data_IF_813709635476
#
_entry.id   IF_813709635476
#
_cell.length_a   1.000
_cell.length_b   1.000
_cell.length_c   1.000
_cell.angle_alpha   90.00
_cell.angle_beta   90.00
_cell.angle_gamma   90.00
#
_symmetry.space_group_name_H-M   'P 1'
#
loop_
_entity.id
_entity.type
_entity.pdbx_description
1 polymer ?
#
# COMPACT_ATOMS: atom_id res chain seq x y z
N UNK A 1 -9.32 19.15 20.63
CA UNK A 1 -7.39 18.44 20.72
C UNK A 1 -6.94 17.75 19.56
N UNK A 2 -7.95 17.20 19.02
CA UNK A 2 -7.27 16.54 18.12
C UNK A 2 -6.18 17.67 16.55
N UNK A 3 -7.01 18.84 16.22
CA UNK A 3 -6.50 19.72 15.42
C UNK A 3 -5.50 20.00 15.36
N UNK A 4 -5.32 20.40 16.87
CA UNK A 4 -3.87 20.84 17.08
C UNK A 4 -2.55 19.33 17.63
N UNK A 5 -3.09 18.50 17.57
CA UNK A 5 -2.31 17.40 17.09
C UNK A 5 -2.00 17.51 15.54
N UNK A 6 -3.01 17.08 14.35
CA UNK A 6 -2.70 17.17 13.25
C UNK A 6 -1.75 18.09 12.63
N UNK A 7 -1.82 19.55 13.29
CA UNK A 7 -1.20 20.87 12.19
C UNK A 7 0.14 20.93 12.92
N UNK A 8 0.42 20.04 14.33
CA UNK A 8 1.81 19.89 14.75
C UNK A 8 2.80 18.33 13.85
N UNK A 9 2.49 17.45 13.59
CA UNK A 9 2.24 16.27 13.58
C UNK A 9 3.09 16.04 11.75
N UNK A 10 4.55 15.58 12.33
CA UNK A 10 5.46 14.98 10.85
C UNK A 10 4.49 14.16 10.07
N UNK A 11 4.75 13.67 8.74
CA UNK A 11 3.55 12.71 8.53
C UNK A 11 4.38 11.38 8.65
N UNK A 12 5.67 11.17 9.15
CA UNK A 12 6.15 9.91 10.15
C UNK A 12 5.30 9.72 11.37
N UNK A 13 4.92 10.86 12.03
CA UNK A 13 4.42 10.59 13.25
C UNK A 13 2.77 10.31 12.95
N UNK A 14 2.22 11.03 11.94
CA UNK A 14 0.76 10.89 11.34
C UNK A 14 0.47 9.12 10.85
N UNK A 15 1.39 8.68 10.02
CA UNK A 15 1.23 6.98 10.04
C UNK A 15 1.78 6.34 11.12
N UNK A 16 2.73 6.31 12.01
CA UNK A 16 2.94 5.46 13.06
C UNK A 16 2.44 5.29 14.07
N UNK A 17 2.07 6.55 15.24
CA UNK A 17 1.51 7.06 16.12
C UNK A 17 0.95 7.73 16.92
N UNK A 18 -0.10 8.03 15.87
CA UNK A 18 -1.60 8.93 16.05
C UNK A 18 -2.23 8.21 15.22
N UNK A 19 -3.43 7.42 15.68
CA UNK A 19 -4.14 6.89 15.13
C UNK A 19 -5.32 7.57 14.57
N UNK A 20 -5.50 8.75 15.61
CA UNK A 20 -6.75 10.14 15.43
C UNK A 20 -6.64 10.89 14.10
N UNK A 21 -4.79 10.97 13.85
CA UNK A 21 -4.40 11.87 12.61
C UNK A 21 -4.45 10.84 11.60
N UNK A 22 -4.26 9.75 11.62
CA UNK A 22 -4.17 9.09 10.67
C UNK A 22 -5.60 8.49 10.09
N UNK A 23 -6.35 8.03 11.07
CA UNK A 23 -7.66 7.99 10.83
C UNK A 23 -8.74 9.61 9.55
N UNK A 24 -8.14 10.30 10.39
CA UNK A 24 -8.28 11.66 9.97
C UNK A 24 -7.93 11.93 8.40
N UNK A 25 -6.76 11.85 8.51
CA UNK A 25 -5.63 11.62 6.70
C UNK A 25 -6.28 10.44 5.92
N UNK A 26 -6.90 9.33 6.10
CA UNK A 26 -7.64 8.65 5.53
C UNK A 26 -9.09 9.14 5.06
N UNK A 27 -9.98 9.51 5.78
CA UNK A 27 -11.02 10.37 5.33
C UNK A 27 -10.88 11.45 4.31
N UNK A 28 -10.09 12.18 4.89
CA UNK A 28 -9.14 13.06 3.55
C UNK A 28 -9.07 12.61 2.34
N UNK A 29 -8.17 11.71 2.79
CA UNK A 29 -7.75 10.56 1.42
C UNK A 29 -8.64 10.19 0.40
N UNK A 30 -9.86 9.91 0.75
CA UNK A 30 -10.89 9.04 0.48
C UNK A 30 -11.70 10.44 -0.26
N UNK A 31 -11.60 11.55 0.04
CA UNK A 31 -12.15 12.77 -0.25
C UNK A 31 -11.74 13.23 -1.39
N UNK A 32 -10.05 13.44 -1.77
CA UNK A 32 -9.11 13.78 -2.86
C UNK A 32 -9.27 12.51 -3.65
N UNK A 33 -9.58 11.43 -3.81
CA UNK A 33 -9.67 10.50 -4.75
C UNK A 33 -8.30 9.53 -4.69
N UNK A 34 -7.69 9.68 -3.52
CA UNK A 34 -6.37 8.93 -3.60
C UNK A 34 -6.99 7.72 -2.05
N UNK A 35 -8.22 7.35 -2.16
CA UNK A 35 -7.75 6.22 -1.05
C UNK A 35 -7.37 4.71 -1.24
N UNK A 36 -6.86 4.72 -2.48
CA UNK A 36 -6.33 3.50 -2.27
C UNK A 36 -4.83 2.90 -1.94
N UNK A 37 -3.76 4.96 -2.27
CA UNK A 37 -2.80 4.86 -1.08
C UNK A 37 -2.58 4.97 -0.02
N UNK A 38 -3.52 5.39 0.31
CA UNK A 38 -3.55 4.70 2.17
C UNK A 38 -4.54 3.59 2.35
N UNK A 39 -4.73 2.97 1.90
CA UNK A 39 -5.65 1.44 2.08
C UNK A 39 -4.51 0.70 1.79
N UNK A 40 -3.45 0.86 0.94
CA UNK A 40 -2.17 0.08 0.57
C UNK A 40 -1.63 -0.25 1.77
N UNK A 41 -1.05 1.08 2.44
CA UNK A 41 -0.23 1.36 3.44
C UNK A 41 -0.78 0.72 4.65
N UNK A 42 -1.94 0.77 4.88
CA UNK A 42 -2.36 -0.25 5.92
C UNK A 42 -2.67 -1.55 5.41
N UNK A 43 -2.90 -2.19 4.09
CA UNK A 43 -2.56 -3.93 4.01
C UNK A 43 -1.46 -3.86 4.09
N UNK A 44 -0.10 -3.25 3.37
CA UNK A 44 1.25 -3.14 3.73
C UNK A 44 1.59 -3.65 5.27
N UNK A 45 1.19 -2.77 6.10
CA UNK A 45 1.63 -2.84 7.43
C UNK A 45 0.69 -4.39 8.01
N UNK A 46 0.16 -4.66 7.55
CA UNK A 46 -0.72 -5.82 8.18
C UNK A 46 0.24 -7.18 7.71
N UNK A 47 0.50 -7.05 6.36
CA UNK A 47 1.12 -8.13 5.92
C UNK A 47 2.51 -7.98 6.72
N UNK A 48 3.20 -6.86 6.98
CA UNK A 48 4.86 -7.18 7.46
C UNK A 48 4.32 -7.73 9.09
N UNK A 49 3.15 -7.25 9.61
CA UNK A 49 3.38 -7.94 11.14
C UNK A 49 2.71 -9.63 11.03
N UNK A 50 2.47 -10.04 10.17
CA UNK A 50 2.15 -11.43 9.51
C UNK A 50 3.35 -12.24 9.50
N UNK A 51 4.48 -11.21 8.57
CA UNK A 51 5.74 -11.58 8.10
C UNK A 51 6.28 -12.02 9.60
N UNK A 52 6.28 -10.52 10.79
CA UNK A 52 7.05 -10.62 11.70
C UNK A 52 6.37 -11.64 12.77
N UNK A 53 4.89 -12.17 12.97
CA UNK A 53 4.29 -12.88 13.73
C UNK A 53 4.90 -14.39 13.34
N UNK A 54 5.25 -14.77 11.67
CA UNK A 54 5.39 -15.96 11.24
C UNK A 54 7.00 -15.98 11.85
N UNK A 55 8.01 -14.98 11.79
CA UNK A 55 9.21 -15.23 11.74
C UNK A 55 9.57 -15.89 13.57
N UNK A 56 8.85 -14.88 14.07
CA UNK A 56 8.99 -15.07 15.60
C UNK A 56 7.69 -16.71 16.73
N UNK A 57 7.11 -16.91 15.64
CA UNK A 57 6.79 -18.49 15.79
C UNK A 57 7.69 -19.19 15.40
N UNK A 58 8.53 -19.31 14.60
CA UNK A 58 9.59 -20.23 14.13
C UNK A 58 11.25 -20.03 15.15
N UNK A 59 11.21 -18.85 15.67
CA UNK A 59 12.30 -18.52 16.74
C UNK A 59 11.44 -19.09 18.39
N UNK A 60 10.25 -19.34 18.24
CA UNK A 60 9.85 -20.02 19.64
C UNK A 60 10.13 -21.17 20.01
N UNK A 61 11.72 -21.61 20.69
CA UNK A 61 11.33 -23.04 21.22
C UNK A 61 10.23 -23.82 21.51
N UNK A 62 9.90 -24.87 20.53
CA UNK A 62 8.90 -25.55 21.21
C UNK A 62 8.55 -25.88 22.28
N UNK A 63 8.74 -25.69 23.80
CA UNK A 63 8.24 -25.80 24.86
C UNK A 63 7.49 -27.26 24.36
N UNK A 64 8.29 -28.26 24.45
CA UNK A 64 7.71 -29.47 24.41
C UNK A 64 6.28 -29.73 25.72
N UNK A 65 5.65 -29.67 25.48
CA UNK A 65 4.52 -29.61 27.09
C UNK A 65 4.27 -31.37 27.00
N UNK A 66 6.12 -31.59 27.49
CA UNK A 66 6.03 -33.09 28.04
C UNK A 66 4.18 -33.23 28.96
N UNK A 67 3.10 -33.60 28.06
CA UNK A 67 2.02 -33.88 28.59
C UNK A 67 2.55 -35.45 29.48
N UNK A 68 2.99 -35.24 31.00
CA UNK A 68 3.10 -36.35 31.72
C UNK A 68 1.45 -36.81 31.89
N UNK A 69 0.70 -38.01 31.04
CA UNK A 69 -0.23 -38.88 31.30
C UNK A 69 -0.05 -38.94 32.80
N UNK A 70 -0.75 -38.18 33.49
CA UNK A 70 -1.44 -38.93 34.79
C UNK A 70 -3.11 -39.76 34.30
N UNK A 71 -2.70 -40.76 34.68
CA UNK A 71 -4.39 -41.48 35.10
C UNK A 71 -4.73 -41.28 35.88
N UNK A 72 -5.80 -40.35 35.66
CA UNK A 72 -6.69 -40.70 36.64
C UNK A 72 -8.20 -40.74 35.97
N UNK A 73 -9.07 -41.92 36.26
CA UNK A 73 -10.15 -42.00 36.08
C UNK A 73 -10.75 -41.11 36.88
N UNK A 74 -12.35 -40.74 36.52
CA UNK A 74 -12.88 -40.16 36.84
C UNK A 74 -14.40 -38.90 35.99
N UNK A 75 -14.75 -39.84 34.98
CA UNK A 75 -15.96 -39.46 35.08
C UNK A 75 -16.86 -37.69 35.06
N UNK A 76 -16.66 -36.99 34.66
CA UNK A 76 -18.38 -36.37 34.36
C UNK A 76 -18.58 -35.20 32.90
N UNK A 77 -19.40 -35.50 32.00
CA UNK A 77 -20.53 -34.85 31.55
C UNK A 77 -20.35 -33.03 32.16
N UNK A 78 -20.26 -32.28 31.50
CA UNK A 78 -21.60 -31.55 31.15
C UNK A 78 -20.41 -30.07 29.90
N UNK A 79 -21.82 -29.90 28.29
CA UNK A 79 -21.71 -29.55 27.77
C UNK A 79 -20.86 -28.31 26.94
N UNK A 80 -19.87 -28.65 25.90
CA UNK A 80 -19.01 -27.42 25.51
C UNK A 80 -19.68 -26.75 24.24
N UNK A 81 -20.44 -25.48 24.85
CA UNK A 81 -20.76 -24.68 24.06
C UNK A 81 -19.67 -23.94 23.82
N UNK A 82 -19.23 -23.81 22.60
CA UNK A 82 -18.12 -23.11 21.71
C UNK A 82 -17.22 -23.18 20.70
N UNK A 83 -18.52 -22.79 19.50
CA UNK A 83 -18.06 -22.08 17.81
C UNK A 83 -18.40 -20.67 17.51
N UNK A 84 -19.09 -20.02 18.55
CA UNK A 84 -19.82 -18.80 18.48
C UNK A 84 -18.86 -17.71 18.31
N UNK A 85 -17.56 -17.89 18.36
CA UNK A 85 -16.33 -16.31 18.19
C UNK A 85 -16.15 -16.52 16.81
N UNK A 86 -15.96 -17.79 16.36
CA UNK A 86 -15.51 -17.43 14.48
C UNK A 86 -16.64 -17.05 13.75
N UNK A 87 -17.58 -17.43 14.11
CA UNK A 87 -19.15 -17.13 13.57
C UNK A 87 -19.18 -15.63 13.78
N UNK A 88 -19.38 -15.06 14.51
CA UNK A 88 -19.44 -13.53 15.15
C UNK A 88 -18.40 -12.84 14.31
N UNK A 89 -17.29 -13.26 14.17
CA UNK A 89 -15.84 -12.29 13.35
C UNK A 89 -16.58 -12.44 11.91
N UNK A 90 -16.72 -13.18 11.40
CA UNK A 90 -17.47 -13.70 10.16
C UNK A 90 -18.53 -13.08 9.76
N UNK A 91 -19.29 -12.95 10.67
CA UNK A 91 -20.90 -12.24 10.56
C UNK A 91 -20.58 -10.78 10.55
N UNK A 92 -19.63 -10.22 11.33
CA UNK A 92 -19.34 -8.63 11.27
C UNK A 92 -18.70 -8.28 9.89
N UNK A 93 -17.15 -9.27 9.50
CA UNK A 93 -16.89 -8.61 8.17
C UNK A 93 -18.14 -8.78 6.90
N UNK A 94 -19.36 -9.23 6.71
CA UNK A 94 -20.33 -9.10 5.67
C UNK A 94 -20.95 -8.01 6.00
N UNK A 95 -21.39 -7.20 7.11
CA UNK A 95 -22.04 -5.98 7.43
C UNK A 95 -21.61 -4.68 6.70
N UNK A 96 -19.77 -4.96 6.72
CA UNK A 96 -19.40 -4.13 6.31
C UNK A 96 -19.80 -3.90 4.37
N UNK A 97 -19.94 -4.81 3.92
CA UNK A 97 -19.84 -4.80 2.40
C UNK A 97 -20.92 -4.59 1.86
N UNK A 98 -21.96 -4.42 2.66
CA UNK A 98 -23.56 -4.22 1.93
C UNK A 98 -24.23 -2.64 2.04
N UNK A 99 -23.86 -1.97 3.11
CA UNK A 99 -25.32 -1.12 3.14
C UNK A 99 -24.78 0.17 3.22
N UNK A 100 -24.28 1.00 1.93
CA UNK A 100 -23.88 1.88 1.24
C UNK A 100 -24.26 2.41 -0.05
N UNK A 101 -24.98 1.43 -0.29
CA UNK A 101 -25.70 1.99 -2.23
C UNK A 101 -27.10 1.56 -1.86
N UNK A 102 -27.97 1.83 -1.15
CA UNK A 102 -29.51 2.20 -1.34
C UNK A 102 -30.11 2.69 0.04
N UNK A 103 -30.09 3.97 -0.10
CA UNK A 103 -30.74 4.44 0.28
C UNK A 103 -30.68 6.53 0.74
N UNK A 104 -31.16 7.28 -0.41
CA UNK A 104 -31.65 8.80 -0.10
C UNK A 104 -31.69 9.04 -1.70
N UNK A 105 -33.07 8.78 -2.36
CA UNK A 105 -33.55 9.38 -3.37
C UNK A 105 -35.47 9.07 -3.44
N UNK A 106 -36.21 10.17 -2.26
CA UNK A 106 -37.40 10.33 -2.58
C UNK A 106 -38.03 11.71 -2.89
N UNK A 107 -38.46 11.88 -4.18
CA UNK A 107 -38.89 12.99 -4.35
C UNK A 107 -38.48 14.47 -4.09
N UNK A 108 -38.70 15.44 -5.41
CA UNK A 108 -39.74 16.41 -5.73
C UNK A 108 -39.03 17.28 -6.37
N UNK A 109 -39.88 17.79 -7.61
CA UNK A 109 -41.07 17.23 -8.53
C UNK A 109 -41.00 18.63 -9.40
N UNK A 110 -41.78 18.24 -10.69
CA UNK A 110 -42.09 19.52 -11.47
C UNK A 110 -40.65 19.52 -12.33
N UNK A 111 -40.60 19.26 -13.50
CA UNK A 111 -41.17 20.06 -14.92
C UNK A 111 -41.39 19.23 -16.39
N UNK A 112 -42.58 18.83 -16.45
CA UNK A 112 -43.27 18.39 -17.46
C UNK A 112 -43.41 20.18 -18.75
N UNK A 113 -42.52 19.99 -19.89
CA UNK A 113 -42.88 20.35 -21.17
C UNK A 113 -42.27 19.99 -21.99
N UNK A 114 -43.52 20.15 -23.41
CA UNK A 114 -43.98 19.31 -24.64
C UNK A 114 -43.56 19.74 -25.40
N UNK A 115 -42.97 18.62 -26.43
CA UNK A 115 -43.09 18.78 -27.86
C UNK A 115 -42.18 19.70 -28.64
N UNK A 116 -42.19 18.79 -29.79
CA UNK A 116 -42.01 18.78 -31.37
C UNK A 116 -40.92 19.56 -32.14
N UNK A 117 -40.73 18.95 -33.32
CA UNK A 117 -39.99 19.38 -34.60
C UNK A 117 -38.57 18.90 -34.42
N UNK A 118 -38.02 17.74 -35.32
CA UNK A 118 -38.17 17.79 -36.33
C UNK A 118 -37.49 18.27 -37.84
N UNK A 119 -36.35 17.89 -37.77
CA UNK A 119 -35.41 18.34 -39.28
C UNK A 119 -34.16 17.33 -39.38
N UNK A 120 -33.82 16.24 -40.15
CA UNK A 120 -32.44 15.40 -40.66
C UNK A 120 -33.29 16.76 -42.17
N UNK A 121 -32.11 16.78 -43.03
CA UNK A 121 -30.52 16.78 -43.06
C UNK A 121 -29.97 17.59 -43.86
N UNK A 122 -28.70 18.15 -43.80
CA UNK A 122 -27.87 19.19 -45.02
C UNK A 122 -26.51 18.93 -44.71
N UNK A 123 -25.95 17.84 -45.72
CA UNK A 123 -24.47 18.32 -45.76
C UNK A 123 -23.96 19.34 -45.78
N UNK A 124 -22.68 20.04 -45.31
CA UNK A 124 -21.79 21.17 -46.07
C UNK A 124 -20.27 20.51 -45.13
N UNK A 125 -19.36 20.01 -45.97
CA UNK A 125 -18.47 20.51 -46.73
C UNK A 125 -17.90 21.58 -46.27
N UNK A 126 -16.23 21.07 -45.55
CA UNK A 126 -15.14 21.57 -45.87
C UNK A 126 -13.45 21.15 -44.83
N UNK A 127 -13.02 20.52 -45.47
CA UNK A 127 -11.33 20.78 -44.76
C UNK A 127 -10.61 21.64 -46.33
N UNK A 128 -9.69 21.96 -45.87
CA UNK A 128 -8.38 21.40 -45.21
C UNK A 128 -7.68 22.63 -45.02
N UNK A 129 -6.18 22.14 -44.28
CA UNK A 129 -5.29 23.32 -44.17
C UNK A 129 -4.92 23.48 -42.52
N UNK A 130 -3.62 23.62 -42.23
CA UNK A 130 -2.61 23.41 -42.29
C UNK A 130 -1.33 22.96 -41.70
N UNK A 131 -0.47 22.10 -42.18
CA UNK A 131 0.91 21.48 -41.68
C UNK A 131 1.16 22.78 -40.87
N UNK A 132 1.88 22.38 -40.00
CA UNK A 132 3.35 23.29 -38.89
C UNK A 132 4.20 22.55 -38.52
N UNK A 133 5.16 22.47 -39.26
CA UNK A 133 6.38 21.40 -39.02
C UNK A 133 7.26 22.45 -37.76
N UNK A 134 8.19 22.15 -37.08
CA UNK A 134 8.69 23.33 -35.99
C UNK A 134 10.01 22.20 -36.46
N UNK A 135 11.26 23.43 -36.54
CA UNK A 135 11.99 22.73 -37.10
C UNK A 135 13.00 22.46 -35.49
N UNK A 136 14.31 21.38 -35.97
CA UNK A 136 15.08 20.84 -34.82
C UNK A 136 16.31 21.50 -35.06
N UNK A 137 16.78 22.03 -33.42
CA UNK A 137 18.25 22.66 -33.79
C UNK A 137 18.88 21.64 -32.94
N UNK A 138 19.74 21.12 -33.73
CA UNK A 138 21.00 20.55 -33.03
C UNK A 138 21.83 21.61 -32.79
N UNK A 139 22.82 21.78 -31.53
CA UNK A 139 24.22 21.86 -31.84
C UNK A 139 25.27 20.97 -31.35
N UNK A 140 25.58 20.54 -32.17
CA UNK A 140 26.79 19.89 -32.53
C UNK A 140 28.40 21.06 -31.66
N UNK A 141 29.11 20.62 -31.21
CA UNK A 141 30.60 20.95 -30.91
C UNK A 141 30.74 20.49 -29.68
N UNK A 142 31.64 19.02 -30.12
CA UNK A 142 33.30 18.78 -29.32
C UNK A 142 34.15 19.74 -30.12
N UNK A 143 36.03 19.39 -29.13
CA UNK A 143 36.31 18.17 -28.92
C UNK A 143 37.19 18.86 -27.57
N UNK A 144 37.21 17.85 -26.45
CA UNK A 144 38.73 17.76 -26.53
C UNK A 144 38.91 16.30 -25.19
N UNK A 145 40.20 15.79 -25.98
CA UNK A 145 40.90 14.75 -25.06
C UNK A 145 41.49 15.46 -23.93
N UNK A 146 42.23 14.46 -23.04
CA UNK A 146 43.52 14.52 -22.10
C UNK A 146 43.37 13.55 -21.13
N UNK A 147 43.85 12.25 -21.42
CA UNK A 147 44.96 11.60 -21.21
C UNK A 147 44.77 11.17 -19.62
N UNK A 148 45.08 9.98 -19.11
CA UNK A 148 46.16 8.99 -18.56
C UNK A 148 45.98 9.90 -16.70
N UNK A 149 45.64 8.34 -15.88
CA UNK A 149 46.42 7.98 -15.23
C UNK A 149 46.08 6.71 -14.46
N UNK A 150 47.44 5.63 -14.88
CA UNK A 150 47.11 4.77 -14.01
C UNK A 150 47.81 4.99 -13.03
N UNK A 151 47.15 3.52 -12.14
CA UNK A 151 47.83 3.89 -10.66
C UNK A 151 47.22 1.52 -10.72
N UNK A 152 48.55 1.08 -10.76
CA UNK A 152 48.71 0.21 -10.46
C UNK A 152 49.44 -0.33 -9.13
N UNK A 153 48.39 -0.59 -7.85
CA UNK A 153 48.96 -1.43 -6.87
C UNK A 153 48.97 -2.86 -6.39
N UNK A 154 48.98 -3.73 -6.53
CA UNK A 154 50.40 -4.41 -5.80
C UNK A 154 48.74 -5.64 -4.56
N UNK A 155 49.09 -6.46 -5.04
CA UNK A 155 49.85 -7.56 -4.97
C UNK A 155 48.95 -8.44 -3.09
N UNK A 156 48.55 -9.53 -3.51
CA UNK A 156 48.19 -10.91 -2.69
C UNK A 156 48.61 -10.74 -0.73
N UNK A 157 47.28 -11.41 -0.61
CA UNK A 157 47.51 -11.70 1.20
C UNK A 157 46.39 -12.65 1.33
N UNK A 158 46.70 -13.79 1.06
CA UNK A 158 45.74 -14.95 0.76
C UNK A 158 46.53 -15.33 2.42
N UNK A 159 45.27 -15.06 3.64
CA UNK A 159 44.86 -15.15 4.38
C UNK A 159 43.65 -16.44 4.48
N UNK A 160 44.01 -17.49 4.28
CA UNK A 160 43.29 -18.86 5.19
C UNK A 160 42.87 -18.80 7.11
N UNK A 161 41.99 -18.08 7.13
CA UNK A 161 41.73 -18.41 7.96
C UNK A 161 40.65 -19.63 8.62
N UNK A 162 41.07 -21.05 8.83
CA UNK A 162 39.96 -22.02 8.72
C UNK A 162 39.62 -21.70 10.32
N UNK A 163 38.63 -20.84 10.48
CA UNK A 163 37.89 -20.99 11.76
C UNK A 163 36.62 -21.84 11.59
N UNK A 164 36.68 -23.08 12.04
CA UNK A 164 35.74 -23.70 12.88
C UNK A 164 34.55 -23.02 13.54
N UNK A 165 34.04 -22.94 12.87
CA UNK A 165 32.53 -21.91 13.40
C UNK A 165 31.79 -23.16 13.96
N UNK A 166 31.94 -24.75 14.94
CA UNK A 166 30.36 -24.96 14.69
C UNK A 166 29.59 -23.60 15.69
N UNK A 167 29.07 -22.72 15.07
CA UNK A 167 28.36 -21.63 15.86
C UNK A 167 27.01 -22.25 15.47
N UNK A 168 26.29 -23.17 16.32
CA UNK A 168 24.65 -23.12 16.27
C UNK A 168 24.09 -22.39 15.52
N UNK A 169 23.41 -22.57 14.18
CA UNK A 169 22.88 -21.73 13.39
C UNK A 169 21.39 -21.08 13.84
N UNK A 170 21.94 -19.67 14.47
CA UNK A 170 20.40 -19.23 14.59
C UNK A 170 20.60 -18.09 13.56
N UNK A 171 19.15 -18.37 12.27
CA UNK A 171 19.29 -18.38 11.07
C UNK A 171 19.20 -16.82 11.04
N UNK A 172 20.14 -15.83 10.09
CA UNK A 172 20.32 -15.10 10.24
C UNK A 172 19.03 -15.00 8.30
N UNK A 173 17.93 -14.14 9.39
CA UNK A 173 16.87 -14.25 8.28
C UNK A 173 17.05 -13.21 6.93
N UNK A 174 17.73 -13.29 6.31
CA UNK A 174 18.38 -12.65 4.88
C UNK A 174 16.65 -11.78 4.21
N UNK A 175 16.85 -10.40 4.29
CA UNK A 175 15.35 -10.21 3.94
C UNK A 175 15.60 -10.23 1.96
N UNK A 176 16.21 -10.97 1.45
CA UNK A 176 16.43 -11.32 -0.05
C UNK A 176 15.74 -12.44 0.00
N UNK A 177 16.01 -13.98 0.87
CA UNK A 177 15.54 -14.93 0.63
C UNK A 177 13.94 -15.49 0.44
N UNK A 178 13.88 -16.49 0.09
CA UNK A 178 12.28 -17.05 -0.43
C UNK A 178 11.66 -16.81 0.26
N UNK A 179 10.00 -16.45 0.45
CA UNK A 179 9.00 -16.21 0.99
C UNK A 179 8.54 -17.54 1.47
N UNK A 180 8.32 -18.40 2.69
CA UNK A 180 7.53 -19.19 3.21
C UNK A 180 6.41 -19.15 2.34
N UNK A 181 6.07 -19.80 2.24
CA UNK A 181 4.82 -20.62 1.24
C UNK A 181 3.68 -20.40 2.09
N UNK A 182 3.20 -20.08 3.50
CA UNK A 182 1.97 -19.70 4.03
C UNK A 182 1.70 -18.06 3.69
N UNK A 183 2.73 -17.65 3.51
CA UNK A 183 3.06 -16.06 3.18
C UNK A 183 2.78 -15.65 2.35
N UNK A 184 2.71 -16.55 1.09
CA UNK A 184 2.78 -16.18 -0.40
C UNK A 184 1.03 -15.89 -1.03
N UNK A 185 0.14 -16.49 -0.44
CA UNK A 185 -1.31 -16.02 -0.57
C UNK A 185 -1.66 -14.40 -0.29
N UNK A 186 -1.22 -14.26 0.67
CA UNK A 186 -1.05 -12.67 1.11
C UNK A 186 -0.11 -11.79 0.65
N UNK A 187 0.73 -11.92 -0.27
CA UNK A 187 1.55 -11.06 -0.81
C UNK A 187 1.01 -10.92 -2.68
N UNK A 188 0.42 -12.24 -3.03
CA UNK A 188 -0.27 -12.13 -4.16
C UNK A 188 -1.77 -11.61 -4.10
N UNK A 189 -2.69 -11.52 -2.71
CA UNK A 189 -3.51 -10.70 -2.58
C UNK A 189 -3.20 -9.71 -2.38
N UNK A 190 -2.57 -8.61 -2.59
CA UNK A 190 -1.76 -7.26 -2.10
C UNK A 190 -1.23 -6.80 -3.65
N UNK A 191 -0.90 -7.74 -4.55
CA UNK A 191 -0.44 -7.30 -5.91
C UNK A 191 -1.62 -7.56 -6.79
N UNK A 192 -2.68 -8.02 -6.62
CA UNK A 192 -3.85 -8.39 -7.37
C UNK A 192 -4.80 -7.23 -6.85
N UNK A 193 -4.99 -6.80 -5.70
CA UNK A 193 -5.75 -5.66 -5.39
C UNK A 193 -5.14 -4.53 -5.63
N UNK A 194 -4.18 -4.12 -5.56
CA UNK A 194 -3.36 -2.91 -5.85
C UNK A 194 -2.37 -2.80 -6.68
N UNK A 195 -1.67 -3.66 -7.48
CA UNK A 195 -0.59 -3.25 -8.02
C UNK A 195 -0.67 -3.63 -9.67
N UNK A 196 -1.93 -4.94 -9.71
CA UNK A 196 -1.74 -5.30 -10.88
C UNK A 196 -2.76 -4.45 -12.14
N UNK A 197 -2.56 -4.76 -13.30
CA UNK A 197 -3.09 -3.44 -14.26
C UNK A 197 -4.71 -3.74 -14.14
N UNK A 198 -5.79 -2.61 -14.02
CA UNK A 198 -7.04 -3.02 -14.00
C UNK A 198 -7.10 -3.14 -12.93
N UNK A 199 -6.31 -3.48 -11.46
CA UNK A 199 -6.89 -3.59 -10.10
C UNK A 199 -7.90 -2.60 -9.85
N UNK A 200 -8.61 -3.48 -8.96
CA UNK A 200 -9.71 -2.59 -8.64
C UNK A 200 -9.64 -1.44 -7.93
N UNK A 201 -8.49 -1.28 -6.84
CA UNK A 201 -7.53 -0.43 -6.05
C UNK A 201 -6.52 0.09 -6.80
N UNK A 202 -5.75 -0.22 -8.26
CA UNK A 202 -4.73 0.03 -8.66
C UNK A 202 -4.29 1.30 -8.17
N UNK A 203 -2.60 1.05 -7.73
CA UNK A 203 -2.11 2.24 -7.29
C UNK A 203 -1.54 3.16 -8.39
N UNK A 204 -1.75 4.53 -8.11
CA UNK A 204 -0.30 5.34 -9.53
C UNK A 204 1.06 5.33 -8.89
N UNK A 205 1.40 4.99 -9.58
CA UNK A 205 3.06 4.47 -9.08
C UNK A 205 3.76 4.04 -10.51
N UNK A 206 5.16 4.53 -10.98
CA UNK A 206 6.20 4.24 -11.77
C UNK A 206 5.52 2.61 -12.17
N UNK A 207 5.75 2.93 -13.96
CA UNK A 207 5.93 1.81 -14.77
C UNK A 207 7.00 0.75 -14.06
N UNK A 208 8.34 1.17 -14.07
CA UNK A 208 9.06 0.29 -13.17
C UNK A 208 9.11 -0.54 -12.25
N UNK A 209 8.15 0.09 -11.11
CA UNK A 209 7.91 -0.45 -10.29
C UNK A 209 6.73 -1.88 -10.33
N UNK A 210 5.80 -1.42 -10.86
CA UNK A 210 5.13 -2.27 -11.47
C UNK A 210 5.48 -3.53 -12.05
N UNK A 211 5.97 -3.14 -13.25
CA UNK A 211 6.99 -4.19 -14.06
C UNK A 211 7.37 -5.23 -12.76
N UNK A 212 8.43 -4.82 -11.99
CA UNK A 212 9.29 -5.55 -11.23
C UNK A 212 8.52 -6.27 -10.10
N UNK A 213 7.51 -5.81 -9.61
CA UNK A 213 6.30 -6.80 -9.03
C UNK A 213 5.59 -7.60 -10.05
N UNK A 214 5.06 -6.69 -11.11
CA UNK A 214 4.60 -8.24 -11.69
C UNK A 214 6.18 -9.74 -12.60
N UNK A 215 6.43 -9.15 -12.83
CA UNK A 215 8.10 -10.32 -13.15
C UNK A 215 7.64 -11.08 -12.01
N UNK A 216 8.09 -11.00 -10.73
CA UNK A 216 8.45 -11.43 -9.86
C UNK A 216 7.13 -12.24 -9.64
N UNK A 217 6.02 -12.22 -9.36
CA UNK A 217 4.76 -12.71 -8.96
C UNK A 217 4.70 -13.55 -10.34
N UNK A 218 4.62 -13.53 -11.29
CA UNK A 218 4.45 -14.12 -12.75
C UNK A 218 5.86 -15.26 -12.79
N UNK A 219 7.10 -15.24 -12.22
CA UNK A 219 8.16 -16.11 -12.11
C UNK A 219 8.41 -17.13 -10.48
N UNK A 220 6.97 -16.82 -9.89
CA UNK A 220 6.98 -16.98 -8.40
C UNK A 220 8.13 -16.55 -7.67
N UNK A 221 8.54 -15.94 -8.22
CA UNK A 221 10.04 -15.21 -6.85
C UNK A 221 9.40 -14.58 -5.88
N UNK A 222 8.98 -14.93 -4.85
CA UNK A 222 8.16 -13.98 -3.78
C UNK A 222 9.23 -13.52 -2.79
N UNK A 223 9.76 -12.53 -2.20
CA UNK A 223 10.50 -11.92 -1.39
C UNK A 223 10.12 -11.22 -0.29
N UNK A 224 10.57 -10.92 0.52
CA UNK A 224 9.81 -10.53 1.76
C UNK A 224 9.88 -8.40 1.29
N UNK A 225 10.71 -8.23 0.52
CA UNK A 225 11.17 -6.73 0.67
C UNK A 225 10.23 -7.11 -1.00
N UNK A 226 9.52 -7.53 -1.74
CA UNK A 226 9.01 -7.24 -3.31
C UNK A 226 8.07 -5.82 -3.39
N UNK A 227 7.74 -5.46 -2.20
CA UNK A 227 6.82 -4.07 -2.23
C UNK A 227 7.22 -3.10 -1.70
N UNK A 228 8.45 -2.69 -1.42
CA UNK A 228 9.17 -1.93 -0.55
C UNK A 228 9.04 -0.78 -1.24
N UNK A 229 9.83 -1.15 -2.32
CA UNK A 229 9.86 0.26 -3.76
C UNK A 229 8.90 0.81 -3.96
N UNK A 230 7.30 -0.13 -3.83
CA UNK A 230 6.10 0.74 -4.09
C UNK A 230 5.58 1.47 -2.73
N UNK A 231 5.83 0.49 -1.63
CA UNK A 231 5.43 1.45 -0.36
C UNK A 231 6.17 2.44 -0.13
N UNK A 232 7.73 2.74 -0.25
CA UNK A 232 8.33 4.14 -0.73
C UNK A 232 7.54 5.25 -1.58
N UNK A 233 7.09 4.58 -2.91
CA UNK A 233 6.88 5.66 -3.76
C UNK A 233 5.16 6.11 -3.59
N UNK A 234 4.77 4.84 -2.93
CA UNK A 234 3.00 5.55 -2.28
C UNK A 234 3.40 6.40 -1.26
N UNK A 235 4.09 6.38 -0.02
CA UNK A 235 4.50 6.79 0.71
C UNK A 235 5.10 8.32 0.56
N UNK A 236 5.88 8.53 -0.14
CA UNK A 236 6.51 9.33 -1.02
C UNK A 236 4.66 10.44 -1.93
N UNK A 237 4.77 9.88 -2.55
CA UNK A 237 3.14 10.11 -3.31
C UNK A 237 2.55 10.91 -2.08
N UNK A 238 2.02 10.18 -1.44
CA UNK A 238 0.68 10.78 -0.36
C UNK A 238 2.04 12.33 0.55
N UNK A 239 3.10 11.97 0.96
CA UNK A 239 3.74 12.98 1.29
C UNK A 239 4.02 14.17 0.76
N UNK A 240 4.28 14.25 -0.43
CA UNK A 240 4.40 14.87 -1.03
C UNK A 240 3.12 16.14 -1.56
N UNK A 241 2.25 15.42 -1.59
CA UNK A 241 1.22 15.70 -2.80
C UNK A 241 -0.65 15.57 -1.98
N UNK A 242 -0.66 14.88 -0.93
CA UNK A 242 -1.91 14.89 -0.58
C UNK A 242 -1.63 15.35 1.22
N UNK A 243 -0.77 14.87 1.56
CA UNK A 243 -0.30 15.40 3.27
C UNK A 243 -0.44 16.89 3.37
N UNK A 244 0.09 17.22 2.82
CA UNK A 244 0.35 18.87 3.02
C UNK A 244 -0.79 19.77 2.59
N UNK A 245 -1.82 19.40 1.77
CA UNK A 245 -3.35 19.85 1.45
C UNK A 245 -4.33 19.09 2.79
N UNK A 246 -3.92 18.29 3.18
CA UNK A 246 -4.43 17.48 4.34
C UNK A 246 -5.01 19.02 5.34
N UNK A 247 -3.35 19.51 5.93
CA UNK A 247 -2.69 19.73 6.55
C UNK A 247 -3.69 21.10 6.38
N UNK A 248 -3.45 21.59 5.58
CA UNK A 248 -3.88 23.16 5.19
C UNK A 248 -5.78 23.32 4.85
N UNK A 249 -5.53 22.32 4.49
CA UNK A 249 -7.80 21.29 5.32
C UNK A 249 -8.01 22.41 6.09
N UNK A 250 -7.42 21.07 7.02
CA UNK A 250 -7.84 21.30 8.24
C UNK A 250 -6.98 22.99 9.53
N UNK A 251 -6.25 23.73 8.95
CA UNK A 251 -6.04 24.84 9.20
C UNK A 251 -7.02 26.23 8.94
N UNK A 252 -7.66 25.63 7.66
CA UNK A 252 -9.01 26.23 7.59
C UNK A 252 -9.98 26.13 8.34
N UNK A 253 -10.47 24.95 8.76
CA UNK A 253 -11.79 24.42 9.40
C UNK A 253 -11.30 25.52 10.85
N UNK A 254 -10.08 25.37 11.25
CA UNK A 254 -9.69 26.06 12.78
C UNK A 254 -10.17 27.84 12.05
N UNK A 255 -9.44 28.20 11.79
CA UNK A 255 -9.92 29.33 11.16
C UNK A 255 -11.37 30.16 10.84
N UNK A 256 -12.36 29.28 10.29
CA UNK A 256 -13.42 29.27 9.89
C UNK A 256 -14.56 29.00 11.17
N UNK A 257 -14.40 27.99 12.38
CA UNK A 257 -14.78 27.89 13.44
C UNK A 257 -14.61 29.13 14.93
N UNK A 258 -13.55 29.83 14.63
CA UNK A 258 -13.20 31.04 15.01
C UNK A 258 -13.91 32.52 14.75
N UNK A 259 -14.75 32.53 13.65
CA UNK A 259 -14.95 33.52 13.11
C UNK A 259 -16.76 33.46 13.20
N UNK A 260 -16.95 32.46 14.05
CA UNK A 260 -18.74 32.52 14.52
C UNK A 260 -19.10 33.18 15.52
N UNK A 261 -18.89 34.33 15.83
CA UNK A 261 -19.58 35.34 16.80
C UNK A 261 -21.23 34.85 17.17
N UNK A 262 -21.36 34.04 18.24
CA UNK A 262 -22.65 34.35 18.75
C UNK A 262 -23.63 35.66 18.89
#
# INVERSE_FOLDING_TARGET
>A
MLVHKVTRTEFEEALGRNDDVWRAFQRYAARDLCAESVCFIEAYRKLMAQVDAHKQSLLRPQRRRSRKYSEHDGASTLDGESSGYAQRVLQRLRSFTFDSITANSTDHEMNQLACVHGGEPATLGMSPSTSRVMPTAIPEHGPSASRESSTSHEASSSSRHEESTLSGGCGSFDASGPLPDPLVPAYRALFETYVREGATLQLNITHAAKAQATSRVREHHYTFNMFDAIYTEVKWSLWTNTFPRFIETYRQDLSSTQESPA
#
